data_IF_173232485146
#
_entry.id   IF_173232485146
#
_cell.length_a   1.000
_cell.length_b   1.000
_cell.length_c   1.000
_cell.angle_alpha   90.00
_cell.angle_beta   90.00
_cell.angle_gamma   90.00
#
_symmetry.space_group_name_H-M   'P 1'
#
loop_
_entity.id
_entity.type
_entity.pdbx_description
1 polymer ?
#
# COMPACT_ATOMS: atom_id res chain seq x y z
N UNK A 1 5.46 -31.75 -33.15
CA UNK A 1 4.74 -30.38 -32.84
C UNK A 1 5.02 -29.54 -31.71
N UNK A 2 4.76 -30.63 -30.80
CA UNK A 2 5.33 -29.38 -29.02
C UNK A 2 6.70 -29.59 -28.98
N UNK A 3 7.55 -31.31 -29.94
CA UNK A 3 8.54 -31.30 -29.20
C UNK A 3 9.78 -30.77 -30.12
N UNK A 4 8.81 -30.85 -31.07
CA UNK A 4 9.71 -29.57 -32.37
C UNK A 4 9.87 -28.46 -32.24
N UNK A 5 8.75 -27.64 -31.41
CA UNK A 5 8.86 -26.89 -30.85
C UNK A 5 9.77 -26.17 -29.71
N UNK A 6 10.01 -27.14 -28.89
CA UNK A 6 11.31 -27.43 -27.76
C UNK A 6 12.48 -26.89 -28.08
N UNK A 7 12.92 -27.83 -29.63
CA UNK A 7 13.87 -27.72 -29.85
C UNK A 7 14.16 -26.52 -30.91
N UNK A 8 13.12 -25.89 -31.46
CA UNK A 8 13.15 -24.55 -32.02
C UNK A 8 13.65 -23.30 -31.24
N UNK A 9 12.64 -23.31 -30.07
CA UNK A 9 13.39 -22.49 -28.71
C UNK A 9 14.66 -23.08 -27.86
N UNK A 10 14.73 -23.71 -27.86
CA UNK A 10 16.16 -24.28 -27.38
C UNK A 10 17.14 -23.72 -28.56
N UNK A 11 17.32 -23.98 -29.94
CA UNK A 11 18.34 -23.35 -30.57
C UNK A 11 17.85 -21.80 -30.40
N UNK A 12 16.85 -21.22 -30.74
CA UNK A 12 16.89 -19.54 -30.12
C UNK A 12 17.64 -18.83 -29.11
N UNK A 13 17.51 -19.80 -28.03
CA UNK A 13 18.20 -19.81 -26.60
C UNK A 13 19.66 -19.82 -26.67
N UNK A 14 20.03 -20.50 -27.46
CA UNK A 14 21.94 -20.59 -27.79
C UNK A 14 21.88 -19.96 -28.56
N UNK A 15 20.90 -19.43 -30.01
CA UNK A 15 21.57 -18.06 -30.79
C UNK A 15 21.68 -17.10 -30.28
N UNK A 16 20.56 -17.16 -29.87
CA UNK A 16 20.42 -15.21 -29.19
C UNK A 16 20.48 -14.94 -27.76
N UNK A 17 20.44 -15.67 -26.86
CA UNK A 17 20.87 -16.27 -25.39
C UNK A 17 21.77 -14.88 -25.33
N UNK A 18 21.67 -14.21 -24.00
CA UNK A 18 22.28 -13.29 -23.60
C UNK A 18 22.51 -13.96 -21.73
N UNK A 19 23.88 -14.47 -21.51
CA UNK A 19 23.41 -14.90 -20.19
C UNK A 19 23.54 -14.30 -18.99
N UNK A 20 22.38 -13.78 -18.36
CA UNK A 20 22.02 -13.48 -17.41
C UNK A 20 23.13 -13.03 -16.60
N UNK A 21 24.12 -12.44 -16.65
CA UNK A 21 24.95 -12.14 -15.54
C UNK A 21 24.43 -11.39 -14.19
N UNK A 22 25.25 -11.42 -13.02
CA UNK A 22 24.68 -11.14 -11.80
C UNK A 22 25.09 -9.23 -12.31
N UNK A 23 25.84 -8.93 -12.80
CA UNK A 23 26.12 -7.41 -13.72
C UNK A 23 24.86 -6.97 -14.18
N UNK A 24 23.58 -8.09 -14.77
CA UNK A 24 22.64 -7.12 -15.45
C UNK A 24 21.69 -7.10 -14.87
N UNK A 25 21.49 -8.26 -13.08
CA UNK A 25 20.60 -7.52 -12.28
C UNK A 25 21.28 -6.17 -11.49
N UNK A 26 22.71 -5.59 -11.32
CA UNK A 26 23.28 -5.11 -11.09
C UNK A 26 22.86 -3.50 -12.04
N UNK A 27 23.01 -3.98 -13.07
CA UNK A 27 22.64 -2.67 -14.06
C UNK A 27 20.99 -2.25 -14.12
N UNK A 28 20.50 -3.28 -14.19
CA UNK A 28 18.84 -3.00 -13.71
C UNK A 28 18.77 -2.36 -12.42
N UNK A 29 18.93 -2.67 -11.08
CA UNK A 29 19.34 -2.13 -9.82
C UNK A 29 20.09 -0.75 -10.18
N UNK A 30 20.95 -0.27 -10.90
CA UNK A 30 21.57 0.74 -11.19
C UNK A 30 20.62 1.43 -11.84
N UNK A 31 19.81 1.24 -13.24
CA UNK A 31 19.14 1.93 -13.86
C UNK A 31 17.62 2.76 -12.98
N UNK A 32 17.73 1.68 -12.52
CA UNK A 32 16.05 2.19 -11.12
C UNK A 32 16.91 2.79 -10.38
N UNK A 33 17.86 2.52 -9.57
CA UNK A 33 18.49 3.79 -9.11
C UNK A 33 18.94 4.60 -9.67
N UNK A 34 19.32 5.06 -10.77
CA UNK A 34 20.27 6.03 -11.26
C UNK A 34 19.25 7.47 -11.89
N UNK A 35 17.93 6.59 -12.03
CA UNK A 35 16.73 7.16 -12.51
C UNK A 35 16.67 7.76 -11.35
N UNK A 36 16.83 9.21 -10.90
CA UNK A 36 16.00 10.32 -10.42
C UNK A 36 14.97 10.60 -10.58
N UNK A 37 13.95 9.53 -10.83
CA UNK A 37 12.70 9.96 -10.67
C UNK A 37 12.36 11.13 -10.26
N UNK A 38 11.53 12.08 -10.28
CA UNK A 38 10.97 13.71 -10.06
C UNK A 38 9.78 12.70 -8.80
N UNK A 39 10.12 12.07 -8.04
CA UNK A 39 9.30 11.28 -7.22
C UNK A 39 9.21 11.64 -5.75
N UNK A 40 8.16 11.99 -5.10
CA UNK A 40 8.05 12.56 -3.45
C UNK A 40 8.85 11.48 -2.66
N UNK A 41 9.29 11.90 -2.10
CA UNK A 41 10.26 11.03 -1.02
C UNK A 41 9.54 9.88 -0.51
N UNK A 42 8.00 10.27 -0.69
CA UNK A 42 6.99 9.01 0.25
C UNK A 42 7.00 7.61 -1.40
N UNK A 43 6.92 8.24 -2.40
CA UNK A 43 7.47 7.27 -3.75
C UNK A 43 8.15 6.42 -3.85
N UNK A 44 9.46 7.36 -3.48
CA UNK A 44 10.69 6.77 -3.57
C UNK A 44 10.58 5.42 -2.12
N UNK A 45 10.36 5.73 -1.10
CA UNK A 45 10.35 4.79 -0.29
C UNK A 45 9.17 3.82 -0.42
N UNK A 46 8.65 3.98 -1.09
CA UNK A 46 7.57 3.28 -1.21
C UNK A 46 7.91 2.29 -2.12
N UNK A 47 8.29 2.33 -3.60
CA UNK A 47 9.56 2.08 -4.60
C UNK A 47 10.28 0.54 -3.66
N UNK A 48 11.11 1.45 -3.00
CA UNK A 48 12.15 0.63 -1.69
C UNK A 48 11.56 -0.38 -1.39
N UNK A 49 10.37 -0.74 -0.70
CA UNK A 49 9.97 -1.40 -0.11
C UNK A 49 9.18 -2.79 -0.57
N UNK A 50 8.37 -1.90 -2.09
CA UNK A 50 7.83 -2.71 -3.05
C UNK A 50 9.25 -3.80 -3.40
N UNK A 51 10.17 -2.93 -3.91
CA UNK A 51 11.43 -3.81 -4.11
C UNK A 51 12.19 -4.84 -3.13
N UNK A 52 12.15 -4.69 -1.81
CA UNK A 52 12.08 -5.80 -0.98
C UNK A 52 10.90 -6.82 -0.69
N UNK A 53 9.54 -6.69 -1.22
CA UNK A 53 8.45 -7.38 -1.10
C UNK A 53 8.98 -8.51 -2.00
N UNK A 54 9.07 -7.96 -3.42
CA UNK A 54 9.23 -8.33 -4.76
C UNK A 54 10.36 -9.56 -4.44
N UNK A 55 11.20 -9.11 -3.36
CA UNK A 55 12.24 -10.45 -3.43
C UNK A 55 11.84 -11.31 -2.34
N UNK A 56 10.67 -11.09 -1.54
CA UNK A 56 10.38 -11.68 -0.29
C UNK A 56 9.68 -13.06 -0.52
N UNK A 57 9.26 -13.96 0.04
CA UNK A 57 8.71 -15.20 -0.34
C UNK A 57 7.14 -14.45 -0.04
N UNK A 58 6.36 -14.94 -0.75
CA UNK A 58 4.69 -14.72 -0.96
C UNK A 58 4.09 -15.31 -0.06
N UNK A 59 4.49 -16.10 1.17
CA UNK A 59 4.14 -16.13 2.60
C UNK A 59 4.60 -15.52 3.92
N UNK A 60 4.19 -15.24 4.55
CA UNK A 60 4.54 -14.29 5.82
C UNK A 60 4.99 -12.96 5.66
N UNK A 61 4.46 -12.30 4.54
CA UNK A 61 4.95 -10.71 4.37
C UNK A 61 5.07 -9.98 5.48
N UNK A 62 5.56 -9.30 6.05
CA UNK A 62 5.95 -8.06 6.70
C UNK A 62 5.77 -6.74 6.29
N UNK A 63 4.67 -6.10 6.48
CA UNK A 63 4.86 -4.66 5.60
C UNK A 63 5.14 -3.83 6.19
N UNK A 64 6.13 -2.52 5.90
CA UNK A 64 5.94 -1.53 7.20
C UNK A 64 4.97 -0.68 6.93
N UNK A 65 4.13 0.49 7.76
CA UNK A 65 3.42 0.54 8.76
C UNK A 65 2.78 1.69 6.97
N UNK A 66 3.85 2.54 6.32
CA UNK A 66 3.43 3.58 5.34
C UNK A 66 2.85 2.89 3.97
N UNK A 67 2.99 1.54 4.13
CA UNK A 67 2.10 0.73 2.94
C UNK A 67 0.99 -0.01 3.18
N UNK A 68 0.95 -0.05 4.64
CA UNK A 68 -0.45 -0.68 5.23
C UNK A 68 -1.37 0.91 4.84
N UNK A 69 -0.66 2.55 5.23
CA UNK A 69 -1.47 3.45 4.90
C UNK A 69 -1.95 3.47 3.60
N UNK A 70 -0.83 3.24 2.32
CA UNK A 70 -0.98 3.21 1.61
C UNK A 70 -2.45 2.55 1.12
N UNK A 71 -2.34 1.70 1.22
CA UNK A 71 -3.17 0.62 1.17
C UNK A 71 -4.74 0.93 1.85
N UNK A 72 -4.58 0.98 2.89
CA UNK A 72 -5.53 1.53 3.63
C UNK A 72 -6.40 3.41 2.68
N UNK A 73 -5.48 3.60 2.14
CA UNK A 73 -6.04 5.32 1.50
C UNK A 73 -6.51 4.81 0.39
N UNK A 74 -6.10 3.88 -0.65
CA UNK A 74 -6.34 3.27 -1.97
C UNK A 74 -8.24 2.73 -1.75
N UNK A 75 -8.05 1.85 -0.88
CA UNK A 75 -9.11 0.72 -0.56
C UNK A 75 -9.97 1.75 0.20
N UNK A 76 -9.75 2.37 0.70
CA UNK A 76 -10.99 3.50 1.43
C UNK A 76 -11.79 4.15 0.27
N UNK A 77 -10.47 4.49 -0.49
CA UNK A 77 -11.52 5.39 -2.10
C UNK A 77 -12.21 4.62 -2.78
N UNK A 78 -11.99 3.20 -3.15
CA UNK A 78 -12.25 2.13 -3.99
C UNK A 78 -12.09 1.16 -3.72
N UNK A 79 -12.59 0.09 -2.60
CA UNK A 79 -12.28 -1.33 -3.04
C UNK A 79 -11.76 -2.12 -4.24
N UNK A 80 -12.68 -1.86 -5.20
CA UNK A 80 -12.53 -2.17 -6.41
C UNK A 80 -11.11 -2.25 -7.48
N UNK A 81 -11.00 -0.83 -7.18
CA UNK A 81 -9.66 -0.57 -7.75
C UNK A 81 -8.70 -1.08 -7.00
N UNK A 82 -8.90 -1.15 -5.67
CA UNK A 82 -7.90 -1.46 -5.01
C UNK A 82 -7.50 -3.16 -5.06
N UNK A 83 -8.42 -4.24 -5.30
CA UNK A 83 -8.48 -5.17 -5.85
C UNK A 83 -8.08 -5.34 -7.05
N UNK A 84 -8.13 -4.78 -8.06
CA UNK A 84 -8.04 -4.74 -9.28
C UNK A 84 -6.27 -4.51 -9.39
N UNK A 85 -5.50 -3.41 -9.05
CA UNK A 85 -4.67 -3.42 -8.55
C UNK A 85 -3.73 -4.26 -8.10
N UNK A 86 -3.99 -5.01 -7.29
CA UNK A 86 -3.85 -6.01 -6.78
C UNK A 86 -3.66 -7.39 -7.36
N UNK A 87 -4.73 -7.54 -7.55
CA UNK A 87 -4.98 -8.81 -8.72
C UNK A 87 -3.44 -8.79 -9.61
N UNK A 88 -3.57 -7.96 -10.70
CA UNK A 88 -2.75 -7.19 -11.65
C UNK A 88 -1.64 -7.92 -11.41
N UNK A 89 -1.09 -7.82 -10.37
CA UNK A 89 0.49 -8.42 -10.05
C UNK A 89 1.31 -7.37 -10.22
N UNK A 90 1.16 -6.13 -10.73
CA UNK A 90 2.34 -4.78 -10.86
C UNK A 90 2.42 -4.54 -9.20
N UNK A 91 1.88 -4.79 -8.25
CA UNK A 91 1.88 -4.64 -7.15
C UNK A 91 2.11 -5.39 -5.95
N UNK A 92 2.68 -4.79 -4.90
CA UNK A 92 2.74 -6.49 -4.05
C UNK A 92 1.81 -5.88 -2.48
N UNK A 93 0.60 -5.97 -2.84
CA UNK A 93 -0.21 -5.25 -1.77
C UNK A 93 -0.71 -6.06 -0.46
N UNK A 94 -0.66 -5.90 0.48
CA UNK A 94 -1.63 -6.63 1.59
C UNK A 94 -2.67 -7.34 1.11
N UNK A 95 -3.52 -8.16 1.91
CA UNK A 95 -4.82 -8.83 1.73
C UNK A 95 -5.95 -7.87 2.10
N UNK A 96 -7.72 -8.07 1.40
CA UNK A 96 -8.09 -6.87 1.80
C UNK A 96 -8.72 -7.70 3.74
N UNK A 97 -8.19 -8.78 3.64
CA UNK A 97 -8.64 -9.63 5.24
C UNK A 97 -7.32 -8.67 6.43
N UNK A 98 -6.41 -8.30 5.98
CA UNK A 98 -5.44 -8.05 6.60
C UNK A 98 -5.43 -6.21 6.97
N UNK A 99 -6.25 -5.72 5.50
CA UNK A 99 -6.67 -4.37 5.54
C UNK A 99 -7.83 -4.14 6.68
N UNK A 100 -8.59 -4.84 6.55
CA UNK A 100 -9.61 -5.17 7.46
C UNK A 100 -9.24 -5.03 9.44
N UNK A 101 -8.08 -6.27 9.54
CA UNK A 101 -7.85 -6.29 10.54
C UNK A 101 -6.95 -4.88 10.94
N UNK A 102 -6.67 -4.36 10.30
CA UNK A 102 -6.60 -2.92 10.94
C UNK A 102 -7.12 -1.80 10.60
N UNK A 103 -7.97 -1.63 10.35
CA UNK A 103 -8.90 -0.86 10.10
C UNK A 103 -9.82 -0.98 11.22
N UNK A 104 -10.09 -2.10 11.93
CA UNK A 104 -11.03 -2.63 13.10
C UNK A 104 -10.43 -2.80 13.88
N UNK A 105 -9.02 -3.02 13.97
CA UNK A 105 -8.22 -2.28 15.44
C UNK A 105 -8.35 -1.81 16.28
N UNK A 106 -8.90 -0.10 15.81
CA UNK A 106 -9.65 0.69 16.86
C UNK A 106 -11.70 0.46 16.99
N UNK A 107 -12.23 0.13 18.18
CA UNK A 107 -13.55 -0.31 18.27
C UNK A 107 -14.04 0.70 18.45
N UNK A 108 -15.14 1.55 17.46
CA UNK A 108 -15.62 2.89 17.83
C UNK A 108 -16.60 2.58 18.48
N UNK A 109 -16.49 3.19 20.02
CA UNK A 109 -17.53 3.37 20.75
C UNK A 109 -18.63 4.39 20.90
N UNK A 110 -20.09 4.46 21.61
CA UNK A 110 -20.62 4.98 21.40
C UNK A 110 -20.63 6.33 22.41
N UNK A 111 -20.80 7.68 22.41
CA UNK A 111 -20.12 8.62 22.74
C UNK A 111 -19.05 9.85 22.65
N UNK A 112 -18.09 10.27 23.67
CA UNK A 112 -17.31 11.00 23.01
C UNK A 112 -15.97 10.16 23.37
N UNK A 113 -15.20 10.03 22.44
CA UNK A 113 -13.75 9.42 22.18
C UNK A 113 -13.16 10.77 23.12
N UNK A 114 -12.59 10.08 23.89
CA UNK A 114 -11.84 10.99 25.41
C UNK A 114 -10.13 11.25 24.81
N UNK A 115 -10.03 9.78 24.02
CA UNK A 115 -8.47 9.82 23.49
C UNK A 115 -8.05 10.77 22.34
N UNK A 116 -9.09 10.80 21.20
CA UNK A 116 -8.84 11.71 20.34
C UNK A 116 -9.43 13.07 21.03
N UNK A 117 -10.28 13.64 22.01
CA UNK A 117 -10.10 14.94 22.79
C UNK A 117 -8.83 15.40 23.27
N UNK A 118 -8.01 14.55 23.71
CA UNK A 118 -6.78 14.53 24.78
C UNK A 118 -5.57 15.04 23.46
N UNK A 119 -5.83 14.01 22.19
CA UNK A 119 -4.52 14.12 20.92
C UNK A 119 -5.10 15.78 20.80
N UNK A 120 -6.19 15.67 20.10
CA UNK A 120 -7.03 17.01 19.69
C UNK A 120 -6.36 18.39 20.77
N UNK A 121 -6.43 18.06 22.34
CA UNK A 121 -5.63 18.96 23.14
C UNK A 121 -4.31 19.57 23.11
N UNK A 122 -3.50 18.05 22.56
CA UNK A 122 -1.77 18.24 22.25
C UNK A 122 -1.54 18.95 21.36
N UNK A 123 -2.44 18.46 19.75
CA UNK A 123 -2.16 19.02 18.51
C UNK A 123 -2.49 21.30 18.81
N UNK A 124 -3.45 21.59 19.76
CA UNK A 124 -3.70 22.51 20.00
C UNK A 124 -3.19 23.64 20.91
N UNK A 125 -2.30 22.70 21.26
CA UNK A 125 -1.38 23.21 22.57
C UNK A 125 -0.54 24.02 21.43
N UNK A 126 -0.32 24.06 20.47
CA UNK A 126 0.89 24.96 19.35
C UNK A 126 0.57 26.19 18.62
N UNK A 127 -1.32 26.10 19.02
CA UNK A 127 -2.22 26.86 18.07
C UNK A 127 -1.86 28.74 18.87
N UNK A 128 -2.35 29.44 18.21
CA UNK A 128 -2.78 31.09 18.98
C UNK A 128 -3.92 30.65 19.34
N UNK A 129 -3.91 31.64 20.51
CA UNK A 129 -5.39 31.88 20.81
C UNK A 129 -6.60 32.08 19.36
N UNK A 130 -6.95 32.92 18.56
CA UNK A 130 -7.81 33.29 17.84
C UNK A 130 -7.97 32.05 16.73
N UNK A 131 -6.76 31.04 16.58
CA UNK A 131 -6.87 29.48 16.00
C UNK A 131 -7.50 27.98 17.05
N UNK A 132 -8.01 28.67 17.89
CA UNK A 132 -8.33 27.48 18.84
C UNK A 132 -9.91 27.86 18.96
N UNK A 133 -10.50 28.98 18.79
CA UNK A 133 -11.81 29.46 18.11
C UNK A 133 -12.26 28.11 17.13
N UNK A 134 -13.37 27.61 17.33
CA UNK A 134 -13.65 26.53 16.37
C UNK A 134 -15.20 26.04 16.52
N UNK A 135 -16.15 26.12 14.89
CA UNK A 135 -17.36 25.92 15.13
C UNK A 135 -17.64 23.72 15.22
N UNK A 136 -18.32 24.02 16.08
CA UNK A 136 -18.55 22.40 16.16
C UNK A 136 -19.84 22.26 15.42
N UNK A 137 -20.24 21.60 14.21
CA UNK A 137 -21.30 21.39 13.72
C UNK A 137 -22.08 19.71 13.47
N UNK A 138 -22.71 19.79 14.43
CA UNK A 138 -23.47 18.25 14.14
C UNK A 138 -24.87 18.55 13.51
N UNK A 139 -25.36 17.08 12.72
CA UNK A 139 -27.04 16.75 12.41
C UNK A 139 -26.71 15.25 12.72
N UNK A 140 -28.13 15.35 13.00
CA UNK A 140 -28.27 13.39 12.77
C UNK A 140 -29.00 12.87 11.71
N UNK A 141 -28.31 11.55 11.79
CA UNK A 141 -29.12 10.94 10.60
C UNK A 141 -29.60 9.71 10.71
N UNK A 142 -30.73 9.81 10.23
CA UNK A 142 -31.73 8.58 10.32
C UNK A 142 -31.22 7.28 9.60
N UNK A 143 -31.11 6.26 10.74
CA UNK A 143 -30.64 4.98 10.19
C UNK A 143 -31.94 3.60 10.14
N UNK A 144 -31.67 3.00 9.31
CA UNK A 144 -32.54 1.53 9.76
C UNK A 144 -32.63 0.49 10.82
N UNK A 145 -34.01 0.72 11.16
CA UNK A 145 -34.36 0.20 12.51
C UNK A 145 -33.67 -1.31 12.68
N UNK A 146 -33.56 -1.86 13.96
CA UNK A 146 -32.30 -2.94 13.49
C UNK A 146 -31.71 -3.64 12.92
N UNK A 147 -30.35 -2.77 12.45
CA UNK A 147 -29.73 -3.35 12.03
C UNK A 147 -28.90 -3.86 13.39
N UNK A 148 -28.36 -4.92 13.09
CA UNK A 148 -27.84 -5.64 14.14
C UNK A 148 -26.59 -6.43 13.41
N UNK A 149 -25.50 -6.53 13.37
CA UNK A 149 -24.21 -7.89 13.49
C UNK A 149 -24.45 -8.67 14.31
#
# INVERSE_FOLDING_TARGET
MLEEQLEELQQKIVDQGVSVDKSLEEDILQIMNGQNLEATPHMKFFWQEQMKLLQSSSSGRRYHPQIIWFALSVHGKSPSAYRELRESGALVLPSESVLHDYKNYFTSKAGINNENVHELKKKFSSFTKIQRYIVLVMDEMKIQSGLVF
#
